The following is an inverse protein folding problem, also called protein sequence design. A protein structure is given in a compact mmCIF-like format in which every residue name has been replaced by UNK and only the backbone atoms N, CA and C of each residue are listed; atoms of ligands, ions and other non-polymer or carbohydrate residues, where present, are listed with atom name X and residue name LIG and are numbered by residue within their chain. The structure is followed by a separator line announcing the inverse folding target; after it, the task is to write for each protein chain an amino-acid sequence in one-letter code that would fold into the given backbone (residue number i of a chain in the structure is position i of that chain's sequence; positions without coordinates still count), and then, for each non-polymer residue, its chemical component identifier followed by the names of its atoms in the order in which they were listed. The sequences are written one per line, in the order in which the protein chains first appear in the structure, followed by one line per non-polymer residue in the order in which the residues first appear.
data_IF_659587145030
#
_entry.id   IF_659587145030
#
_cell.length_a   1.000
_cell.length_b   1.000
_cell.length_c   1.000
_cell.angle_alpha   90.00
_cell.angle_beta   90.00
_cell.angle_gamma   90.00
#
_symmetry.space_group_name_H-M   'P 1'
#
loop_
_entity.id
_entity.type
_entity.pdbx_description
1 polymer ?
#
# COMPACT_ATOMS: atom_id res chain seq x y z
N UNK A 1 0.30 2.96 4.96
CA UNK A 1 -0.02 2.69 6.11
C UNK A 1 0.06 3.99 7.65
N UNK A 2 -0.58 3.72 8.34
CA UNK A 2 -0.39 5.26 9.33
C UNK A 2 0.61 5.02 10.45
N UNK A 3 1.13 5.29 11.11
CA UNK A 3 2.40 4.82 12.08
C UNK A 3 2.10 3.75 12.95
N UNK A 4 1.29 3.21 13.01
CA UNK A 4 0.65 1.89 13.63
C UNK A 4 1.12 0.98 12.77
N UNK A 5 0.70 0.98 11.73
CA UNK A 5 0.92 -0.31 10.54
C UNK A 5 2.64 -0.50 10.24
N UNK A 6 3.07 0.91 10.44
CA UNK A 6 4.64 1.02 10.23
C UNK A 6 5.03 0.32 11.52
N UNK A 7 4.57 0.66 12.81
CA UNK A 7 5.16 -0.41 13.83
C UNK A 7 4.99 -1.14 13.83
N UNK A 8 3.93 -2.17 13.46
CA UNK A 8 3.57 -3.22 13.47
C UNK A 8 4.68 -3.98 12.13
N UNK A 9 4.65 -3.65 11.01
CA UNK A 9 5.87 -3.76 10.28
C UNK A 9 7.17 -4.57 10.70
N UNK A 10 7.54 -3.15 11.30
CA UNK A 10 9.13 -3.41 12.16
C UNK A 10 8.84 -4.35 13.17
N UNK A 11 8.36 -4.46 14.10
CA UNK A 11 8.00 -5.53 15.19
C UNK A 11 7.74 -7.00 14.31
N UNK A 12 6.93 -6.78 13.57
CA UNK A 12 7.02 -8.43 12.85
C UNK A 12 8.31 -8.49 12.12
N UNK A 13 8.78 -7.74 11.08
CA UNK A 13 10.29 -8.19 10.93
C UNK A 13 11.24 -8.33 11.89
N UNK A 14 11.16 -8.15 13.24
CA UNK A 14 12.33 -8.71 14.16
C UNK A 14 11.81 -10.12 14.51
N UNK A 15 10.48 -10.50 14.35
CA UNK A 15 10.04 -11.82 14.30
C UNK A 15 10.43 -12.84 13.41
N UNK A 16 10.33 -12.05 12.11
CA UNK A 16 10.31 -12.72 10.98
C UNK A 16 11.79 -13.42 10.90
N UNK A 17 13.14 -12.27 11.52
CA UNK A 17 14.53 -12.37 11.27
C UNK A 17 14.71 -13.30 12.13
N UNK A 18 13.93 -13.12 13.33
CA UNK A 18 14.68 -14.77 14.19
C UNK A 18 14.39 -16.27 13.74
N UNK A 19 13.03 -16.21 13.46
CA UNK A 19 12.49 -17.58 12.59
C UNK A 19 14.27 -17.60 11.05
N UNK A 20 14.28 -16.91 10.51
CA UNK A 20 15.20 -17.16 8.98
C UNK A 20 16.75 -17.22 9.51
N UNK A 21 16.71 -16.66 10.42
CA UNK A 21 18.47 -16.61 11.07
C UNK A 21 18.95 -17.03 12.38
N UNK A 22 17.81 -17.69 12.98
CA UNK A 22 17.74 -18.13 14.36
C UNK A 22 18.01 -16.96 15.54
N UNK A 23 17.59 -16.97 16.47
CA UNK A 23 17.70 -16.57 17.71
C UNK A 23 17.32 -17.07 19.16
N UNK A 24 17.35 -16.07 20.20
CA UNK A 24 16.74 -16.38 21.24
C UNK A 24 15.53 -16.55 21.36
N UNK A 25 14.88 -17.72 21.87
CA UNK A 25 13.29 -18.44 22.09
C UNK A 25 12.85 -17.37 23.29
N UNK A 26 13.36 -16.69 24.12
CA UNK A 26 12.88 -15.33 24.98
C UNK A 26 12.79 -14.25 24.37
N UNK A 27 13.87 -14.05 23.16
CA UNK A 27 13.48 -12.67 22.49
C UNK A 27 12.21 -12.80 21.50
N UNK A 28 12.13 -13.57 21.23
CA UNK A 28 10.88 -13.78 20.18
C UNK A 28 9.84 -13.85 20.45
N UNK A 29 9.72 -14.39 22.58
CA UNK A 29 8.27 -14.24 22.95
C UNK A 29 7.98 -12.89 23.31
N UNK A 30 9.22 -12.36 23.65
CA UNK A 30 9.08 -10.44 24.27
C UNK A 30 8.29 -10.01 22.94
N UNK A 31 9.11 -9.71 21.63
CA UNK A 31 8.77 -9.45 20.56
C UNK A 31 7.34 -9.46 19.84
N UNK A 32 6.94 -11.31 20.02
CA UNK A 32 5.76 -11.41 19.97
C UNK A 32 4.74 -10.70 21.23
N UNK A 33 4.54 -10.43 22.09
CA UNK A 33 3.99 -9.88 23.14
C UNK A 33 3.85 -8.38 23.12
N UNK A 34 4.87 -7.76 22.08
CA UNK A 34 5.06 -6.25 21.77
C UNK A 34 4.41 -6.18 20.69
N UNK A 35 4.40 -7.22 19.62
CA UNK A 35 2.93 -7.40 18.68
C UNK A 35 1.88 -7.51 18.83
N UNK A 36 1.26 -8.87 19.54
CA UNK A 36 0.14 -8.93 19.95
C UNK A 36 -0.41 -7.55 20.47
N UNK A 37 0.02 -7.05 21.44
CA UNK A 37 -0.22 -5.61 22.04
C UNK A 37 -0.49 -4.67 20.95
N UNK A 38 0.00 -4.45 19.85
CA UNK A 38 0.34 -3.30 18.91
C UNK A 38 -1.15 -4.11 18.26
N UNK A 39 -1.53 -5.33 17.75
CA UNK A 39 -2.49 -5.96 16.93
C UNK A 39 -3.93 -5.68 17.89
N UNK A 40 -3.61 -5.75 19.01
CA UNK A 40 -4.84 -5.12 19.98
C UNK A 40 -5.25 -3.26 19.80
N UNK A 41 -4.23 -2.75 19.87
CA UNK A 41 -4.57 -1.31 19.46
C UNK A 41 -5.20 -1.10 18.05
N UNK A 42 -4.72 -1.95 17.24
CA UNK A 42 -5.26 -1.92 15.70
C UNK A 42 -6.37 -2.25 15.69
N UNK A 43 -6.89 -3.09 16.11
CA UNK A 43 -7.81 -3.38 16.27
C UNK A 43 -9.52 -2.40 16.55
N UNK A 44 -8.85 -1.96 18.29
CA UNK A 44 -9.59 -0.99 18.89
C UNK A 44 -9.80 -0.16 17.48
N UNK A 45 -8.72 0.65 16.92
CA UNK A 45 -8.65 1.73 15.95
C UNK A 45 -9.53 1.19 14.76
N UNK A 46 -9.80 -0.04 14.02
CA UNK A 46 -10.33 -0.20 12.87
C UNK A 46 -11.81 -0.34 13.94
N UNK A 47 -12.33 -1.07 14.85
CA UNK A 47 -13.38 -0.76 15.47
C UNK A 47 -14.39 0.61 15.47
N UNK A 48 -13.44 0.97 16.22
CA UNK A 48 -13.88 2.69 16.16
C UNK A 48 -14.18 3.44 15.08
N UNK A 49 -13.22 3.58 13.72
CA UNK A 49 -13.99 3.53 12.13
C UNK A 49 -15.26 3.13 12.02
N UNK A 50 -15.07 1.95 12.21
CA UNK A 50 -16.06 0.94 11.56
C UNK A 50 -17.78 1.89 12.62
N UNK A 51 -17.61 1.67 13.99
CA UNK A 51 -18.38 2.45 15.21
C UNK A 51 -18.65 4.02 14.49
N UNK A 52 -17.79 4.77 14.03
CA UNK A 52 -18.26 6.53 13.22
C UNK A 52 -19.00 6.10 12.07
N UNK A 53 -18.72 4.87 11.20
CA UNK A 53 -19.17 5.35 9.79
C UNK A 53 -20.76 4.80 10.02
N UNK A 54 -21.17 3.72 11.38
CA UNK A 54 -22.51 3.73 11.54
C UNK A 54 -23.65 4.84 11.49
N UNK A 55 -22.63 6.41 11.72
CA UNK A 55 -23.39 7.65 11.72
C UNK A 55 -23.42 8.20 10.54
N UNK A 56 -22.18 8.33 9.83
CA UNK A 56 -21.71 9.12 8.64
C UNK A 56 -21.16 8.31 7.51
N UNK A 57 -20.98 7.18 7.58
CA UNK A 57 -20.29 6.69 6.42
C UNK A 57 -19.28 7.65 5.32
N UNK A 58 -18.30 8.35 6.51
CA UNK A 58 -17.64 9.41 5.80
C UNK A 58 -16.21 8.74 5.71
N UNK A 59 -15.90 7.63 6.48
CA UNK A 59 -14.33 7.35 6.62
C UNK A 59 -14.31 6.04 6.07
N UNK A 60 -13.36 5.81 5.55
CA UNK A 60 -12.46 4.15 4.54
C UNK A 60 -11.99 3.80 6.03
N UNK A 61 -12.29 2.56 6.21
CA UNK A 61 -12.13 1.84 7.32
C UNK A 61 -10.42 1.35 6.84
N UNK A 62 -9.60 1.50 8.12
CA UNK A 62 -8.25 1.07 7.68
C UNK A 62 -7.92 -0.34 7.50
N UNK A 63 -7.74 -1.11 6.71
CA UNK A 63 -7.24 -2.61 6.30
C UNK A 63 -6.20 -2.91 7.81
N UNK A 64 -6.37 -4.38 7.98
CA UNK A 64 -5.36 -4.85 9.19
C UNK A 64 -3.95 -5.04 8.50
N UNK A 65 -2.93 -4.56 9.45
CA UNK A 65 -1.63 -5.27 9.41
C UNK A 65 -1.23 -6.98 8.39
N UNK A 66 -2.60 -7.65 9.16
CA UNK A 66 -2.34 -8.99 8.66
C UNK A 66 -3.11 -9.27 7.61
N UNK A 67 -3.62 -8.15 7.31
CA UNK A 67 -4.29 -8.44 5.04
C UNK A 67 -3.25 -7.58 4.68
N UNK A 68 -2.73 -6.88 4.66
CA UNK A 68 -1.57 -6.13 4.24
C UNK A 68 -0.34 -7.35 3.96
N UNK A 69 -0.03 -8.07 5.11
CA UNK A 69 1.24 -8.81 5.01
C UNK A 69 0.52 -9.90 3.87
N UNK A 70 -0.66 -10.63 3.78
CA UNK A 70 -1.52 -11.52 3.12
C UNK A 70 -1.53 -10.87 1.47
N UNK A 71 -1.63 -9.74 1.11
CA UNK A 71 -1.73 -9.03 0.13
C UNK A 71 0.05 -9.70 -0.43
N UNK A 72 0.64 -9.50 -0.45
CA UNK A 72 2.25 -9.84 -0.90
C UNK A 72 2.55 -10.84 -0.92
N UNK A 73 1.77 -11.68 -0.45
CA UNK A 73 1.98 -13.31 -0.45
C UNK A 73 2.30 -13.59 -2.27
N UNK A 74 3.86 -14.27 -2.74
CA UNK A 74 3.45 -14.60 -3.97
C UNK A 74 4.24 -13.17 -4.69
N UNK A 75 4.26 -12.24 -4.31
CA UNK A 75 4.12 -11.27 -5.21
C UNK A 75 5.86 -10.23 -4.77
N UNK A 76 6.13 -10.33 -3.67
CA UNK A 76 7.40 -9.93 -3.22
C UNK A 76 7.78 -10.28 -1.56
N UNK A 77 9.63 -10.86 -1.50
CA UNK A 77 9.06 -11.25 -0.19
C UNK A 77 9.53 -10.08 1.37
N UNK A 78 9.46 -10.87 2.17
CA UNK A 78 8.89 -10.57 3.77
C UNK A 78 10.79 -10.08 3.67
N UNK A 79 12.08 -10.77 3.03
CA UNK A 79 13.30 -10.23 2.96
C UNK A 79 13.46 -8.73 2.84
N UNK A 80 12.60 -8.27 1.73
CA UNK A 80 12.74 -6.51 1.40
C UNK A 80 12.03 -5.41 2.48
N UNK A 81 12.74 -5.04 3.29
CA UNK A 81 12.32 -4.70 5.11
C UNK A 81 12.75 -3.79 5.19
N UNK A 82 13.49 -3.32 4.46
CA UNK A 82 14.65 -1.50 4.44
C UNK A 82 13.77 -0.46 4.17
N UNK A 83 13.73 0.22 5.49
CA UNK A 83 12.43 1.40 5.30
C UNK A 83 11.11 1.26 5.49
N UNK A 84 10.42 1.78 4.33
CA UNK A 84 9.23 0.97 4.34
C UNK A 84 9.17 -0.34 3.96
N UNK A 85 9.94 -1.15 3.26
CA UNK A 85 10.32 -2.24 2.56
C UNK A 85 8.85 -2.58 1.86
N UNK A 86 8.50 -3.56 2.22
CA UNK A 86 7.30 -4.39 1.12
C UNK A 86 6.22 -3.68 1.36
N UNK A 87 6.23 -3.32 2.96
CA UNK A 87 4.75 -2.35 3.15
C UNK A 87 4.11 -1.40 1.97
N UNK A 88 5.45 -0.46 1.20
CA UNK A 88 4.83 0.03 0.05
C UNK A 88 4.29 -0.69 -1.14
N UNK A 89 4.60 -2.06 -1.44
CA UNK A 89 3.81 -2.33 -2.21
C UNK A 89 2.32 -3.06 -1.59
N UNK A 90 2.45 -3.31 -0.55
CA UNK A 90 1.55 -3.91 -0.08
C UNK A 90 0.12 -2.30 0.20
N UNK A 91 0.43 -1.56 0.23
CA UNK A 91 -0.39 -0.72 -0.06
C UNK A 91 -0.69 -0.27 -1.20
N UNK A 92 -0.11 0.05 -2.11
CA UNK A 92 -0.39 0.13 -3.29
C UNK A 92 -1.49 -0.85 -3.76
N UNK A 93 -1.17 -2.42 -3.63
CA UNK A 93 -2.39 -3.22 -4.01
C UNK A 93 -3.45 -3.29 -2.66
N UNK A 94 -3.28 -3.01 -1.83
CA UNK A 94 -4.77 -2.25 -0.97
C UNK A 94 -5.30 -1.40 -1.19
N UNK A 95 -4.95 -0.08 -1.88
CA UNK A 95 -5.91 0.88 -2.55
C UNK A 95 -6.51 0.58 -3.73
N UNK A 96 -5.59 -0.42 -4.44
CA UNK A 96 -6.19 -0.91 -6.05
C UNK A 96 -7.24 -1.90 -5.53
N UNK A 97 -7.28 -2.48 -4.29
CA UNK A 97 -8.38 -3.36 -4.06
C UNK A 97 -9.97 -2.72 -3.27
N UNK A 98 -9.17 -1.37 -2.25
CA UNK A 98 -9.98 -0.56 -1.82
C UNK A 98 -10.93 0.07 -3.02
N UNK A 99 -10.61 0.17 -4.26
CA UNK A 99 -11.35 0.97 -5.42
C UNK A 99 -10.78 2.33 -5.96
N UNK A 100 -9.31 2.77 -5.27
CA UNK A 100 -8.29 3.35 -5.72
C UNK A 100 -7.22 3.42 -6.54
N UNK A 101 -7.65 3.01 -8.12
CA UNK A 101 -6.57 2.43 -8.40
C UNK A 101 -5.63 3.53 -9.16
N UNK A 102 -5.69 4.65 -9.24
CA UNK A 102 -5.05 5.70 -9.35
C UNK A 102 -4.18 6.63 -8.26
N UNK A 103 -2.79 6.04 -8.39
CA UNK A 103 -2.08 6.29 -7.38
C UNK A 103 -0.51 6.82 -7.77
N UNK A 104 -0.30 7.90 -6.93
CA UNK A 104 1.03 8.52 -6.79
C UNK A 104 1.98 8.17 -5.68
N UNK A 105 3.02 7.15 -6.39
CA UNK A 105 4.32 6.64 -5.40
C UNK A 105 4.92 7.91 -5.61
N UNK A 106 4.90 8.61 -4.65
CA UNK A 106 5.29 9.89 -4.10
C UNK A 106 7.09 9.02 -3.40
N UNK A 107 8.12 10.03 -4.20
CA UNK A 107 9.44 9.34 -3.45
C UNK A 107 10.11 10.27 -3.49
N UNK A 108 11.47 10.61 -2.41
CA UNK A 108 12.86 11.16 -2.98
C UNK A 108 13.54 10.54 -3.78
N UNK A 109 14.60 11.28 -4.56
CA UNK A 109 15.41 10.93 -5.22
C UNK A 109 16.55 10.23 -4.42
N UNK A 110 16.96 9.14 -5.24
CA UNK A 110 18.09 7.86 -4.46
C UNK A 110 17.19 7.20 -3.47
N UNK A 111 16.09 7.40 -2.99
CA UNK A 111 15.78 6.47 -2.21
C UNK A 111 15.53 4.80 -2.25
N UNK A 112 16.59 3.95 -1.66
CA UNK A 112 16.69 3.03 -2.20
C UNK A 112 15.03 2.15 -1.85
N UNK A 113 14.59 1.90 -0.95
CA UNK A 113 13.39 1.11 -0.57
C UNK A 113 12.45 1.59 -1.77
N UNK A 114 11.96 3.04 -1.49
CA UNK A 114 11.03 3.44 -3.02
C UNK A 114 11.43 2.90 -4.35
N UNK A 115 12.52 3.11 -4.83
CA UNK A 115 13.33 2.73 -5.59
C UNK A 115 13.03 0.98 -6.38
N UNK A 116 12.92 0.17 -5.39
CA UNK A 116 13.21 -1.31 -5.08
C UNK A 116 11.41 -1.88 -5.20
N UNK A 117 10.65 -1.60 -3.40
CA UNK A 117 9.87 -1.50 -3.14
C UNK A 117 8.28 -0.78 -4.11
N UNK A 118 8.87 0.13 -4.08
CA UNK A 118 7.92 1.19 -4.97
C UNK A 118 7.83 0.95 -6.53
N UNK A 119 8.95 1.96 -6.87
CA UNK A 119 8.88 1.74 -8.29
C UNK A 119 8.90 0.44 -8.95
N UNK A 120 9.67 -0.24 -8.40
CA UNK A 120 10.11 -1.12 -9.19
C UNK A 120 9.19 -2.37 -9.06
N UNK A 121 8.20 -2.41 -8.54
CA UNK A 121 6.84 -3.25 -8.50
C UNK A 121 5.88 -2.91 -9.51
N UNK A 122 5.87 -1.32 -9.71
CA UNK A 122 4.76 -0.94 -10.38
C UNK A 122 4.42 -1.57 -11.73
N UNK A 123 5.18 -2.60 -12.41
CA UNK A 123 4.98 -3.11 -13.91
C UNK A 123 4.33 -4.62 -13.01
N UNK A 124 5.01 -5.10 -12.13
CA UNK A 124 3.97 -6.61 -11.58
C UNK A 124 2.86 -6.09 -11.00
N UNK A 125 3.01 -5.04 -10.28
CA UNK A 125 1.43 -4.14 -9.92
C UNK A 125 0.41 -4.17 -11.29
N UNK A 126 1.00 -4.05 -12.54
CA UNK A 126 -0.18 -3.78 -13.27
C UNK A 126 -0.60 -4.86 -14.20
N UNK A 127 0.60 -5.82 -14.01
CA UNK A 127 0.08 -7.36 -14.37
C UNK A 127 -0.86 -7.82 -13.92
N UNK A 128 -0.98 -7.87 -12.75
CA UNK A 128 -1.66 -7.96 -11.95
C UNK A 128 -3.02 -7.26 -11.46
N UNK A 129 -3.37 -6.27 -11.41
CA UNK A 129 -3.59 -5.34 -11.66
C UNK A 129 -4.27 -4.45 -13.27
N UNK A 130 -4.49 -5.06 -14.15
CA UNK A 130 -4.33 -4.20 -15.69
C UNK A 130 -5.08 -2.65 -15.73
N UNK A 131 -6.10 -2.76 -14.70
CA UNK A 131 -6.58 -1.15 -14.59
C UNK A 131 -6.28 -0.42 -13.71
N UNK A 132 -5.21 -0.93 -12.82
CA UNK A 132 -4.77 -0.14 -12.17
C UNK A 132 -3.49 1.73 -13.43
N UNK A 133 -3.79 2.50 -12.13
CA UNK A 133 -2.42 3.82 -12.92
C UNK A 133 -1.99 4.53 -11.87
N UNK A 134 -0.66 3.91 -11.92
CA UNK A 134 0.35 3.92 -10.81
C UNK A 134 1.54 4.57 -11.68
N UNK A 135 1.93 6.14 -11.25
CA UNK A 135 2.93 7.04 -11.75
C UNK A 135 4.08 7.41 -10.30
N UNK A 136 4.82 7.00 -10.83
CA UNK A 136 6.04 7.07 -9.71
C UNK A 136 6.73 8.43 -9.78
N UNK A 137 6.72 9.99 -8.84
CA UNK A 137 7.16 10.71 -8.90
C UNK A 137 8.27 11.32 -8.07
N UNK A 138 9.29 11.65 -8.77
CA UNK A 138 10.39 11.90 -8.08
C UNK A 138 10.25 13.31 -7.49
N UNK A 139 10.71 13.12 -5.83
CA UNK A 139 10.28 14.68 -5.23
C UNK A 139 11.61 15.10 -4.68
N UNK A 140 12.45 15.60 -5.36
CA UNK A 140 13.51 16.17 -4.88
C UNK A 140 13.48 17.66 -5.35
N UNK A 141 14.93 18.38 -4.61
CA UNK A 141 15.04 19.77 -4.83
C UNK A 141 15.12 20.06 -6.39
N UNK A 142 16.29 18.95 -6.34
CA UNK A 142 16.71 19.50 -8.06
C UNK A 142 15.66 19.36 -8.94
N UNK A 143 14.19 18.47 -8.62
CA UNK A 143 13.33 17.99 -9.65
C UNK A 143 12.60 19.49 -10.29
N UNK A 144 13.16 19.37 -11.96
CA UNK A 144 11.73 20.43 -12.05
C UNK A 144 10.48 20.54 -12.06
N UNK A 145 9.73 21.31 -10.85
CA UNK A 145 8.16 21.44 -11.25
C UNK A 145 7.49 20.85 -12.43
N UNK A 146 8.17 21.05 -13.75
CA UNK A 146 7.61 21.17 -15.49
C UNK A 146 7.76 19.26 -15.00
N UNK A 147 8.42 18.57 -14.79
CA UNK A 147 8.62 17.01 -14.97
C UNK A 147 7.48 16.58 -13.67
N UNK A 148 7.11 17.20 -12.67
CA UNK A 148 6.32 16.79 -11.61
C UNK A 148 4.78 16.76 -12.01
N UNK A 149 4.24 18.06 -12.49
CA UNK A 149 3.33 18.42 -13.04
C UNK A 149 3.04 17.47 -14.46
N UNK A 150 4.21 17.58 -15.40
CA UNK A 150 3.66 16.55 -16.71
C UNK A 150 3.19 15.04 -16.08
N UNK A 151 3.93 14.73 -15.46
CA UNK A 151 3.73 13.14 -15.05
C UNK A 151 2.20 13.14 -14.45
N UNK A 152 1.38 14.02 -13.15
CA UNK A 152 0.17 14.07 -12.53
C UNK A 152 -0.88 14.79 -13.81
N UNK A 153 -0.35 15.00 -14.53
CA UNK A 153 -1.03 15.87 -16.05
C UNK A 153 -1.44 14.34 -16.51
N UNK A 154 -0.16 13.87 -16.73
CA UNK A 154 -0.43 12.70 -17.67
C UNK A 154 -1.31 11.36 -16.80
N UNK A 155 -1.16 11.00 -15.70
CA UNK A 155 -2.19 10.34 -14.58
C UNK A 155 -3.25 10.36 -14.67
N UNK A 156 -3.50 11.77 -14.63
CA UNK A 156 -5.45 12.56 -14.79
C UNK A 156 -5.60 11.94 -16.32
N UNK A 157 -5.39 12.58 -17.24
CA UNK A 157 -5.83 11.80 -18.45
C UNK A 157 -5.94 10.54 -18.70
N UNK A 158 -5.24 9.71 -17.97
CA UNK A 158 -5.01 8.14 -18.03
C UNK A 158 -6.35 7.70 -17.28
N UNK A 159 -6.48 8.52 -16.17
CA UNK A 159 -7.76 8.43 -15.55
C UNK A 159 -8.72 8.72 -15.78
N UNK A 160 -9.08 9.97 -16.10
CA UNK A 160 -10.41 10.30 -17.16
C UNK A 160 -10.62 9.10 -18.10
N UNK A 161 -9.92 8.74 -19.37
CA UNK A 161 -9.90 8.08 -20.11
C UNK A 161 -10.73 7.01 -19.53
N UNK A 162 -9.79 6.10 -18.42
CA UNK A 162 -10.17 4.76 -17.76
C UNK A 162 -11.89 5.01 -17.20
N UNK A 163 -12.61 6.51 -16.87
CA UNK A 163 -13.91 6.74 -16.10
C UNK A 163 -14.46 6.75 -17.38
N UNK A 164 -14.07 7.24 -18.76
CA UNK A 164 -15.18 7.19 -19.82
C UNK A 164 -15.29 6.12 -20.19
N UNK A 165 -14.36 5.03 -20.51
CA UNK A 165 -14.67 3.70 -20.05
C UNK A 165 -15.22 2.91 -19.49
N UNK A 166 -15.52 3.05 -18.24
CA UNK A 166 -16.25 2.20 -17.44
C UNK A 166 -17.67 3.07 -17.56
N UNK A 167 -17.79 4.02 -17.57
CA UNK A 167 -19.79 4.51 -18.28
C UNK A 167 -20.17 4.27 -19.52
N UNK A 168 -19.22 3.38 -20.74
CA UNK A 168 -19.49 3.25 -21.78
C UNK A 168 -19.79 2.05 -21.70
N UNK A 169 -19.16 1.14 -20.57
CA UNK A 169 -19.33 -0.14 -20.26
C UNK A 169 -20.47 -0.54 -19.62
N UNK A 170 -20.99 0.47 -18.73
CA UNK A 170 -21.91 0.50 -17.60
C UNK A 170 -23.03 0.89 -18.20
N UNK A 171 -23.20 1.81 -19.53
CA UNK A 171 -24.48 2.18 -20.53
C UNK A 171 -25.27 0.94 -20.68
N UNK A 172 -26.72 1.12 -20.02
CA UNK A 172 -27.64 -0.11 -20.98
C UNK A 172 -27.64 -0.17 -22.39
N UNK A 173 -27.16 -1.42 -22.86
CA UNK A 173 -27.16 -1.60 -23.81
C UNK A 173 -28.89 -1.44 -24.79
N UNK A 174 -28.98 -0.22 -25.42
CA UNK A 174 -30.21 -0.11 -25.76
C UNK A 174 -30.60 -1.07 -26.50
N UNK A 175 -31.89 -1.72 -26.51
CA UNK A 175 -32.55 -3.44 -26.72
C UNK A 175 -32.86 -2.56 -28.31
N UNK A 176 -32.22 -3.62 -29.11
CA UNK A 176 -33.07 -2.81 -30.73
C UNK A 176 -33.82 -4.23 -30.40
#
# INVERSE_FOLDING_TARGET
PGLLGFMLFKVDNRMEDIKLFGGSKAKFEVVKILFDYLVGIESHVIRAVEHANTVSNRFTVPSSYAHLKKLITGVIGYGCKMGEGWLLTAEMMELIESGYPNIICAQPFGCLPNHIVGKGMIRSLKNLYPKSNIVPIDYDPGATKVNQENRIKLMLAVAKENMEQAEKENAPKAEE
#
